data_IF_367101253801
#
_entry.id   IF_367101253801
#
_cell.length_a   1.000
_cell.length_b   1.000
_cell.length_c   1.000
_cell.angle_alpha   90.00
_cell.angle_beta   90.00
_cell.angle_gamma   90.00
#
_symmetry.space_group_name_H-M   'P 1'
#
loop_
_entity.id
_entity.type
_entity.pdbx_description
1 polymer ?
#
# COMPACT_ATOMS: atom_id res chain seq x y z
N UNK A 1 -30.94 -41.95 -34.64
CA UNK A 1 -30.51 -40.57 -33.48
C UNK A 1 -29.84 -39.78 -34.72
N UNK A 2 -30.33 -38.57 -34.81
CA UNK A 2 -30.02 -37.76 -35.84
C UNK A 2 -28.67 -37.01 -35.26
N UNK A 3 -27.81 -36.48 -36.40
CA UNK A 3 -26.10 -35.87 -35.59
C UNK A 3 -26.79 -34.17 -34.65
N UNK A 4 -28.07 -33.61 -34.52
CA UNK A 4 -27.93 -32.82 -33.64
C UNK A 4 -28.53 -33.70 -32.19
N UNK A 5 -28.73 -34.20 -31.98
CA UNK A 5 -28.56 -34.99 -30.58
C UNK A 5 -27.54 -35.66 -30.26
N UNK A 6 -26.43 -35.57 -30.89
CA UNK A 6 -25.01 -36.15 -30.50
C UNK A 6 -24.07 -34.76 -30.36
N UNK A 7 -24.65 -33.42 -31.37
CA UNK A 7 -23.82 -32.17 -31.01
C UNK A 7 -24.27 -31.33 -29.62
N UNK A 8 -25.47 -31.62 -29.35
CA UNK A 8 -25.85 -31.15 -28.12
C UNK A 8 -25.18 -32.04 -27.06
N UNK A 9 -25.24 -33.19 -26.91
CA UNK A 9 -24.77 -34.35 -25.99
C UNK A 9 -23.20 -33.87 -25.48
N UNK A 10 -22.11 -33.46 -26.72
CA UNK A 10 -20.87 -33.36 -26.67
C UNK A 10 -21.12 -31.87 -26.05
N UNK A 11 -21.33 -30.68 -26.32
CA UNK A 11 -21.53 -29.50 -25.87
C UNK A 11 -22.04 -29.60 -24.10
N UNK A 12 -22.74 -30.54 -23.93
CA UNK A 12 -23.28 -30.68 -22.37
C UNK A 12 -22.47 -31.19 -21.48
N UNK A 13 -21.62 -32.35 -21.92
CA UNK A 13 -20.34 -32.69 -21.05
C UNK A 13 -19.12 -31.52 -21.26
N UNK A 14 -18.74 -30.88 -22.56
CA UNK A 14 -17.92 -30.32 -22.09
C UNK A 14 -17.83 -28.93 -21.24
N UNK A 15 -19.55 -28.18 -21.22
CA UNK A 15 -19.55 -27.02 -20.52
C UNK A 15 -19.62 -27.85 -18.78
N UNK A 16 -19.89 -29.09 -18.40
CA UNK A 16 -20.15 -30.00 -17.51
C UNK A 16 -18.74 -30.19 -16.93
N UNK A 17 -17.84 -30.35 -17.66
CA UNK A 17 -16.20 -30.68 -17.41
C UNK A 17 -16.11 -29.08 -16.50
N UNK A 18 -16.24 -28.16 -17.50
CA UNK A 18 -16.06 -26.61 -17.58
C UNK A 18 -15.73 -25.94 -16.06
N UNK A 19 -17.65 -26.29 -15.98
CA UNK A 19 -17.91 -26.15 -14.50
C UNK A 19 -17.15 -26.86 -13.48
N UNK A 20 -17.00 -28.10 -13.14
CA UNK A 20 -16.66 -28.97 -12.35
C UNK A 20 -14.69 -28.42 -12.43
N UNK A 21 -14.10 -27.91 -13.30
CA UNK A 21 -12.66 -27.56 -13.30
C UNK A 21 -12.67 -26.35 -12.50
N UNK A 22 -13.75 -25.03 -12.68
CA UNK A 22 -14.01 -23.99 -11.90
C UNK A 22 -13.87 -24.03 -10.46
N UNK A 23 -15.25 -25.11 -10.03
CA UNK A 23 -15.26 -25.35 -8.91
C UNK A 23 -14.28 -25.92 -8.20
N UNK A 24 -13.34 -26.64 -8.78
CA UNK A 24 -11.78 -27.31 -8.26
C UNK A 24 -10.96 -26.09 -8.16
N UNK A 25 -11.18 -25.14 -8.87
CA UNK A 25 -10.07 -24.15 -8.81
C UNK A 25 -10.27 -22.99 -8.29
N UNK A 26 -11.61 -22.81 -7.55
CA UNK A 26 -12.35 -21.83 -6.09
C UNK A 26 -11.75 -22.71 -4.89
N UNK A 27 -12.02 -23.82 -4.83
CA UNK A 27 -11.61 -24.98 -3.61
C UNK A 27 -9.91 -24.76 -3.33
N UNK A 28 -9.38 -24.68 -4.41
CA UNK A 28 -7.43 -24.50 -4.48
C UNK A 28 -7.22 -23.58 -3.86
N UNK A 29 -7.89 -21.91 -4.63
CA UNK A 29 -7.75 -20.73 -3.98
C UNK A 29 -7.80 -20.48 -2.04
N UNK A 30 -8.73 -21.16 -1.82
CA UNK A 30 -9.16 -21.64 -0.32
C UNK A 30 -8.34 -22.41 0.36
N UNK A 31 -7.89 -23.44 -0.18
CA UNK A 31 -6.98 -24.61 0.11
C UNK A 31 -5.52 -24.61 0.24
N UNK A 32 -4.92 -24.20 -1.20
CA UNK A 32 -3.64 -24.11 -1.70
C UNK A 32 -3.49 -22.86 -2.22
N UNK A 33 -3.37 -22.20 -1.66
CA UNK A 33 -3.09 -20.64 -2.76
C UNK A 33 -1.84 -20.30 -3.64
N UNK A 34 -0.45 -20.84 -3.43
CA UNK A 34 0.51 -21.33 -3.73
C UNK A 34 0.01 -22.19 -5.55
N UNK A 35 -0.49 -23.21 -4.62
CA UNK A 35 -0.67 -24.30 -6.23
C UNK A 35 -1.99 -23.25 -6.96
N UNK A 36 -3.04 -22.63 -6.61
CA UNK A 36 -3.59 -21.83 -7.51
C UNK A 36 -3.23 -20.86 -7.86
N UNK A 37 -2.33 -19.82 -7.81
CA UNK A 37 -1.59 -19.21 -8.30
C UNK A 37 -0.56 -19.93 -9.33
N UNK A 38 -0.01 -20.94 -9.67
CA UNK A 38 1.30 -21.72 -10.44
C UNK A 38 -0.06 -22.14 -11.35
N UNK A 39 -1.14 -22.52 -11.13
CA UNK A 39 -2.33 -23.16 -12.04
C UNK A 39 -2.90 -21.92 -13.13
N UNK A 40 -3.03 -20.99 -11.74
CA UNK A 40 -3.68 -19.55 -12.91
C UNK A 40 -2.85 -19.30 -13.94
N UNK A 41 -1.30 -19.44 -13.56
CA UNK A 41 -0.44 -18.78 -14.27
C UNK A 41 -0.38 -19.50 -15.41
N UNK A 42 -0.32 -21.21 -15.62
CA UNK A 42 -0.04 -22.00 -16.76
C UNK A 42 -1.72 -22.16 -17.51
N UNK A 43 -2.64 -21.79 -16.80
CA UNK A 43 -3.78 -21.86 -17.68
C UNK A 43 -3.95 -20.53 -18.76
N UNK A 44 -2.89 -18.76 -17.88
CA UNK A 44 -2.70 -18.31 -18.59
C UNK A 44 -1.68 -18.12 -20.07
N UNK A 45 -0.79 -18.96 -19.30
CA UNK A 45 0.42 -19.01 -20.68
C UNK A 45 0.05 -19.97 -21.77
N UNK A 46 -0.79 -21.23 -21.13
CA UNK A 46 -1.39 -21.88 -22.40
C UNK A 46 -2.81 -21.43 -23.43
N UNK A 47 -2.96 -20.50 -23.00
CA UNK A 47 -4.15 -19.60 -23.59
C UNK A 47 -5.53 -19.94 -23.12
N UNK A 48 -5.53 -21.02 -21.98
CA UNK A 48 -7.04 -21.80 -21.19
C UNK A 48 -7.74 -21.03 -20.21
N UNK A 49 -8.33 -19.59 -21.08
CA UNK A 49 -8.99 -18.43 -20.26
C UNK A 49 -10.53 -19.08 -19.91
N UNK A 50 -11.13 -20.39 -20.39
CA UNK A 50 -12.49 -20.81 -20.11
C UNK A 50 -12.33 -21.71 -19.13
N UNK A 51 -10.67 -21.68 -18.60
CA UNK A 51 -10.47 -22.54 -17.07
C UNK A 51 -10.20 -21.78 -15.94
N UNK A 52 -10.42 -19.98 -16.42
CA UNK A 52 -9.63 -19.34 -15.24
C UNK A 52 -10.88 -18.87 -14.46
N UNK A 53 -10.45 -18.63 -12.78
CA UNK A 53 -11.02 -18.68 -11.66
C UNK A 53 -10.83 -17.06 -12.27
N UNK A 54 -12.00 -16.65 -12.89
CA UNK A 54 -11.72 -14.89 -12.73
C UNK A 54 -12.50 -14.19 -12.43
N UNK A 55 -12.85 -14.92 -11.23
CA UNK A 55 -13.70 -14.09 -10.21
C UNK A 55 -12.67 -13.38 -8.86
N UNK A 56 -11.47 -14.76 -8.55
CA UNK A 56 -10.36 -14.65 -7.71
C UNK A 56 -9.37 -14.24 -8.16
N UNK A 57 -9.06 -14.23 -9.28
CA UNK A 57 -8.07 -12.99 -10.35
C UNK A 57 -8.36 -11.76 -10.29
N UNK A 58 -9.27 -11.34 -10.23
CA UNK A 58 -9.97 -10.19 -10.18
C UNK A 58 -9.60 -9.54 -8.99
N UNK A 59 -10.32 -10.57 -7.68
CA UNK A 59 -10.02 -9.82 -6.67
C UNK A 59 -8.47 -9.90 -6.14
N UNK A 60 -7.06 -10.90 -6.30
CA UNK A 60 -5.95 -10.79 -5.57
C UNK A 60 -5.64 -9.73 -6.86
N UNK A 61 -5.59 -9.37 -8.04
CA UNK A 61 -5.34 -7.55 -8.65
C UNK A 61 -6.05 -6.61 -8.30
N UNK A 62 -6.79 -6.89 -7.53
CA UNK A 62 -7.40 -5.74 -7.01
C UNK A 62 -6.38 -5.50 -5.57
N UNK A 63 -6.11 -6.74 -5.02
CA UNK A 63 -6.01 -6.43 -3.67
C UNK A 63 -4.33 -6.11 -3.44
N UNK A 64 -3.38 -6.33 -4.96
CA UNK A 64 -2.13 -6.11 -4.94
C UNK A 64 -2.10 -4.48 -5.44
N UNK A 65 -2.84 -4.11 -6.33
CA UNK A 65 -2.98 -2.51 -6.26
C UNK A 65 -3.52 -1.85 -5.50
N UNK A 66 -4.21 -2.04 -4.20
CA UNK A 66 -4.18 -1.61 -3.08
C UNK A 66 -2.88 -2.05 -1.71
N UNK A 67 -2.79 -2.56 -1.93
CA UNK A 67 -1.03 -2.88 -1.41
C UNK A 67 0.10 -2.02 -1.64
N UNK A 68 -0.04 -1.61 -2.77
CA UNK A 68 1.00 -0.67 -3.56
C UNK A 68 0.67 0.76 -2.34
N UNK A 69 -0.87 1.08 -2.71
CA UNK A 69 -1.26 2.26 -2.33
C UNK A 69 -0.72 2.20 -0.45
N UNK A 70 -1.72 1.22 -0.02
CA UNK A 70 -1.05 1.24 1.42
C UNK A 70 0.17 1.38 1.79
N UNK A 71 1.19 0.44 0.76
CA UNK A 71 2.74 0.45 1.35
C UNK A 71 2.68 2.05 1.29
N UNK A 72 2.48 2.96 0.21
CA UNK A 72 2.75 4.62 0.23
C UNK A 72 2.24 5.10 0.94
N UNK A 73 0.71 4.91 2.07
CA UNK A 73 -0.06 5.87 2.63
C UNK A 73 0.84 5.46 3.94
N UNK A 74 1.32 4.27 4.50
CA UNK A 74 2.23 3.87 5.92
C UNK A 74 3.23 4.59 5.85
N UNK A 75 4.40 4.63 4.29
CA UNK A 75 5.54 5.25 4.68
C UNK A 75 5.59 6.84 4.81
N UNK A 76 4.13 7.23 4.19
CA UNK A 76 3.84 8.66 3.78
C UNK A 76 3.56 9.60 5.77
N UNK A 77 2.97 8.87 6.15
CA UNK A 77 2.31 8.82 7.51
C UNK A 77 3.71 8.69 8.53
N UNK A 78 4.45 7.79 8.61
CA UNK A 78 5.49 8.17 9.17
C UNK A 78 6.68 8.86 9.17
N UNK A 79 6.95 9.70 8.00
CA UNK A 79 7.84 10.37 6.96
C UNK A 79 7.22 11.71 7.87
N UNK A 80 5.56 11.97 7.61
CA UNK A 80 5.24 13.23 7.99
C UNK A 80 4.79 13.48 9.44
N UNK A 81 4.80 12.54 10.41
CA UNK A 81 5.16 12.00 12.11
C UNK A 81 6.28 12.82 12.29
N UNK A 82 7.28 12.32 11.67
CA UNK A 82 8.55 12.60 12.27
C UNK A 82 9.38 14.23 11.85
N UNK A 83 8.60 14.35 10.45
CA UNK A 83 8.77 15.71 9.86
C UNK A 83 8.08 17.04 11.13
N UNK A 84 6.87 16.67 11.40
CA UNK A 84 5.78 17.18 12.25
C UNK A 84 6.82 17.05 13.91
N UNK A 85 7.83 16.16 14.22
CA UNK A 85 8.11 16.23 15.64
C UNK A 85 9.40 17.37 15.82
N UNK A 86 9.98 17.11 13.87
CA UNK A 86 11.55 18.10 14.31
C UNK A 86 10.64 19.76 14.16
N UNK A 87 9.68 19.89 13.56
CA UNK A 87 9.39 20.67 13.38
C UNK A 87 8.73 21.83 15.06
N UNK A 88 7.78 20.60 15.54
CA UNK A 88 7.53 21.20 17.12
C UNK A 88 8.76 21.20 18.05
N UNK A 89 9.54 20.52 17.98
CA UNK A 89 10.51 19.76 19.06
C UNK A 89 11.95 19.74 18.61
N UNK A 90 12.40 21.06 17.42
CA UNK A 90 13.41 20.77 17.18
C UNK A 90 14.35 21.18 18.27
N UNK A 91 14.24 21.93 18.98
CA UNK A 91 15.07 22.26 20.35
C UNK A 91 15.50 20.69 21.38
N UNK A 92 15.13 19.41 20.71
CA UNK A 92 15.07 18.15 21.42
C UNK A 92 16.67 17.89 21.26
N UNK A 93 16.94 17.28 22.31
CA UNK A 93 18.03 16.40 22.41
C UNK A 93 18.95 16.06 20.64
N UNK A 94 19.96 16.26 20.51
CA UNK A 94 20.57 15.34 19.24
C UNK A 94 20.45 13.94 19.06
N UNK A 95 20.46 13.16 20.59
CA UNK A 95 20.00 11.90 20.54
C UNK A 95 18.49 10.94 20.31
N UNK A 96 18.08 12.57 20.61
CA UNK A 96 16.44 12.29 20.07
C UNK A 96 15.87 12.52 18.87
N UNK A 97 16.93 13.40 18.07
CA UNK A 97 16.60 13.97 16.72
C UNK A 97 17.14 13.45 15.57
N UNK A 98 18.41 12.97 15.82
CA UNK A 98 19.04 11.47 15.18
C UNK A 98 17.93 10.87 14.78
N UNK A 99 17.33 10.20 15.37
CA UNK A 99 16.37 9.00 15.12
C UNK A 99 15.42 9.72 14.11
N UNK A 100 14.72 10.33 14.65
CA UNK A 100 13.97 11.13 13.62
C UNK A 100 14.25 11.58 11.97
N UNK A 101 15.83 12.04 12.19
CA UNK A 101 16.54 12.21 10.73
C UNK A 101 16.32 11.02 10.43
N UNK A 102 17.28 9.82 10.82
CA UNK A 102 17.07 8.65 10.47
C UNK A 102 15.52 8.18 9.60
N UNK A 103 14.82 8.41 10.66
CA UNK A 103 13.65 8.00 9.83
C UNK A 103 12.80 8.44 9.02
N UNK A 104 12.99 9.90 8.85
CA UNK A 104 12.68 10.95 7.59
C UNK A 104 13.33 10.06 6.32
N UNK A 105 14.65 9.87 6.53
CA UNK A 105 15.44 9.68 5.54
C UNK A 105 14.79 8.15 5.16
N UNK A 106 15.03 7.42 5.89
CA UNK A 106 14.13 5.62 5.11
C UNK A 106 12.85 5.62 4.37
N UNK A 107 12.39 6.34 5.46
CA UNK A 107 10.58 6.63 4.81
C UNK A 107 10.58 7.55 3.80
N UNK A 108 11.31 8.20 3.04
CA UNK A 108 11.50 9.66 2.36
C UNK A 108 11.87 8.80 1.02
N UNK A 109 12.79 7.85 1.17
CA UNK A 109 13.34 6.65 -0.21
C UNK A 109 12.77 6.30 -0.25
N UNK A 110 11.67 5.16 0.64
CA UNK A 110 10.62 4.04 -0.06
C UNK A 110 9.11 4.68 -0.23
N UNK A 111 9.26 6.37 -0.05
CA UNK A 111 8.23 6.56 -1.07
C UNK A 111 8.61 7.19 -2.33
N UNK A 112 9.69 7.42 -2.14
CA UNK A 112 10.28 7.96 -3.58
C UNK A 112 10.94 6.70 -4.66
N UNK A 113 10.89 5.70 -3.71
CA UNK A 113 11.41 4.18 -4.55
C UNK A 113 9.28 3.93 -5.18
N UNK A 114 8.86 3.83 -4.15
CA UNK A 114 7.52 3.20 -4.54
C UNK A 114 6.76 4.36 -6.39
N UNK A 115 7.02 5.74 -5.84
CA UNK A 115 7.02 6.48 -6.92
C UNK A 115 7.49 6.03 -7.95
N UNK A 116 8.51 5.74 -8.13
CA UNK A 116 9.61 5.46 -9.61
C UNK A 116 9.37 4.03 -10.14
N UNK A 117 9.10 2.92 -9.13
CA UNK A 117 8.69 1.85 -9.14
C UNK A 117 7.30 1.58 -9.73
N UNK A 118 6.22 2.50 -9.37
CA UNK A 118 4.88 2.13 -9.92
C UNK A 118 4.40 4.15 -10.00
N UNK A 119 4.86 4.85 -11.04
CA UNK A 119 4.66 5.70 -11.69
C UNK A 119 3.12 6.22 -11.41
N UNK A 120 2.27 5.06 -11.72
CA UNK A 120 0.43 5.04 -11.88
C UNK A 120 -0.10 5.93 -10.62
N UNK A 121 1.07 5.82 -9.09
CA UNK A 121 1.19 6.59 -7.56
C UNK A 121 0.98 7.94 -8.08
N UNK A 122 1.84 8.10 -9.02
CA UNK A 122 2.30 9.99 -8.66
C UNK A 122 0.89 11.00 -8.53
N UNK A 123 -0.18 10.74 -9.59
CA UNK A 123 -1.50 11.17 -9.77
C UNK A 123 -2.33 10.77 -8.12
N UNK A 124 -2.12 9.97 -7.45
CA UNK A 124 -2.63 9.32 -6.05
C UNK A 124 -1.47 10.42 -4.86
N UNK A 125 -0.74 10.85 -4.59
CA UNK A 125 0.34 11.09 -3.68
C UNK A 125 -0.46 11.97 -3.39
N UNK A 126 -1.08 13.06 -3.45
CA UNK A 126 -1.54 14.52 -3.14
C UNK A 126 -2.62 13.80 -2.15
N UNK A 127 -3.81 12.94 -2.69
CA UNK A 127 -4.75 12.36 -1.76
C UNK A 127 -4.28 11.57 -0.84
N UNK A 128 -3.05 10.92 -1.22
CA UNK A 128 -2.59 9.80 0.29
C UNK A 128 -1.93 10.70 1.01
N UNK A 129 -1.50 11.76 0.91
CA UNK A 129 -1.36 12.99 2.00
C UNK A 129 -2.27 13.79 2.73
N UNK A 130 -2.73 13.76 2.42
CA UNK A 130 -4.28 14.52 2.93
C UNK A 130 -4.65 13.51 3.71
N UNK A 131 -5.25 12.24 3.05
CA UNK A 131 -6.11 11.16 4.04
C UNK A 131 -4.87 10.82 5.06
N UNK A 132 -3.40 10.28 5.07
CA UNK A 132 -2.42 9.87 6.10
C UNK A 132 -2.24 11.00 7.30
N UNK A 133 -2.41 12.43 7.25
CA UNK A 133 -1.54 13.26 7.34
C UNK A 133 -2.59 13.12 9.03
N UNK A 134 -3.59 13.06 9.30
CA UNK A 134 -4.29 13.28 10.43
C UNK A 134 -4.05 11.85 11.39
N UNK A 135 -3.33 10.86 10.73
CA UNK A 135 -2.72 9.98 11.66
C UNK A 135 -1.50 10.19 11.88
N UNK A 136 -0.41 10.66 10.87
CA UNK A 136 0.54 11.06 11.01
C UNK A 136 0.63 12.01 12.31
N UNK A 137 -0.20 13.27 12.28
CA UNK A 137 -0.70 14.13 13.46
C UNK A 137 -0.47 13.81 14.88
N UNK A 138 -1.45 12.30 15.15
CA UNK A 138 -1.91 11.86 16.06
C UNK A 138 -0.41 11.21 16.36
N UNK A 139 0.06 10.51 15.69
CA UNK A 139 1.00 9.67 15.87
C UNK A 139 2.56 10.72 16.89
N UNK A 140 2.62 11.70 15.86
CA UNK A 140 3.42 12.76 16.21
C UNK A 140 3.06 13.69 17.98
N UNK A 141 2.06 13.70 18.12
CA UNK A 141 1.26 14.43 19.20
C UNK A 141 1.68 13.07 20.28
N UNK A 142 0.95 11.80 20.20
CA UNK A 142 1.55 10.73 20.79
C UNK A 142 2.99 10.62 21.41
N UNK A 143 3.86 10.47 20.77
CA UNK A 143 5.30 10.65 20.73
C UNK A 143 5.69 11.56 21.39
N UNK A 144 5.65 12.58 21.26
CA UNK A 144 5.81 14.16 21.99
C UNK A 144 5.09 14.13 23.60
N UNK A 145 4.44 13.37 23.68
CA UNK A 145 3.78 12.97 24.94
C UNK A 145 4.44 11.95 26.00
N UNK A 146 5.39 11.20 25.46
CA UNK A 146 6.90 10.48 25.98
C UNK A 146 7.59 11.27 26.37
N UNK A 147 7.89 12.03 26.03
CA UNK A 147 9.34 13.09 26.16
C UNK A 147 9.93 12.74 27.43
N UNK A 148 10.91 12.03 27.48
CA UNK A 148 11.57 12.27 28.93
C UNK A 148 12.62 13.10 29.06
N UNK A 149 13.03 12.99 30.06
CA UNK A 149 14.32 14.08 30.86
C UNK A 149 14.15 15.39 30.54
N UNK A 150 13.49 15.73 30.65
CA UNK A 150 13.51 17.38 30.67
C UNK A 150 13.31 18.21 29.59
N UNK A 151 12.92 17.19 28.79
CA UNK A 151 12.86 17.66 27.05
C UNK A 151 10.91 18.10 27.33
N UNK A 152 10.64 19.09 26.58
CA UNK A 152 9.58 20.03 26.48
C UNK A 152 8.23 19.41 26.12
N UNK A 153 7.22 18.70 26.58
CA UNK A 153 6.17 18.16 26.07
C UNK A 153 5.14 19.40 25.38
N UNK A 154 5.25 19.35 24.12
CA UNK A 154 4.32 20.00 23.17
C UNK A 154 2.73 19.98 23.79
N UNK A 155 2.18 21.22 23.14
CA UNK A 155 0.76 21.20 23.26
C UNK A 155 0.20 20.36 22.37
N UNK A 156 -0.96 19.69 22.36
CA UNK A 156 -1.74 19.11 20.80
C UNK A 156 -1.71 20.27 20.09
N UNK A 157 -1.99 21.87 20.19
CA UNK A 157 -2.18 22.97 19.59
C UNK A 157 -1.41 23.32 18.63
N UNK A 158 -0.21 22.99 18.82
CA UNK A 158 1.11 23.38 18.62
C UNK A 158 1.03 22.71 17.38
N UNK A 159 0.45 21.38 17.24
CA UNK A 159 0.80 20.33 15.76
C UNK A 159 -0.48 21.29 14.76
N UNK A 160 -0.01 21.28 13.21
CA UNK A 160 -0.83 22.33 12.53
C UNK A 160 -2.17 21.11 12.18
N UNK A 161 -3.11 21.65 11.98
CA UNK A 161 -4.65 20.70 11.72
C UNK A 161 -4.29 20.32 10.75
N UNK A 162 -3.65 21.37 9.34
CA UNK A 162 -4.00 21.00 7.86
C UNK A 162 -2.03 20.66 7.89
N UNK A 163 -1.64 19.73 6.95
CA UNK A 163 -0.47 19.99 6.36
C UNK A 163 0.52 20.31 5.77
N UNK A 164 1.85 21.00 7.48
CA UNK A 164 2.41 22.23 6.82
C UNK A 164 3.41 22.11 5.32
N UNK A 165 3.51 20.94 4.73
CA UNK A 165 4.33 20.43 4.19
C UNK A 165 3.64 20.57 2.65
N UNK A 166 4.94 20.85 1.85
CA UNK A 166 4.18 20.21 0.30
C UNK A 166 4.76 19.33 -0.26
N UNK A 167 4.52 18.39 -1.18
CA UNK A 167 5.04 17.68 -1.84
C UNK A 167 6.16 17.46 -2.36
N UNK A 168 6.53 19.07 -2.84
CA UNK A 168 8.25 19.16 -2.71
C UNK A 168 9.17 18.73 -1.93
N UNK A 169 8.78 19.23 -0.73
CA UNK A 169 8.96 19.24 0.53
C UNK A 169 9.40 18.12 1.04
N UNK A 170 8.07 17.20 0.45
CA UNK A 170 8.39 15.59 1.19
C UNK A 170 9.30 14.38 0.39
N UNK A 171 9.37 15.25 -0.85
CA UNK A 171 10.27 14.46 -1.88
C UNK A 171 11.70 14.71 -1.77
N UNK A 172 12.22 15.82 -1.41
CA UNK A 172 13.38 16.97 -1.78
C UNK A 172 14.26 16.10 -0.42
N UNK A 173 15.64 14.86 -0.78
CA UNK A 173 15.98 14.66 0.13
C UNK A 173 17.23 15.62 1.78
N UNK A 174 17.30 17.02 1.21
CA UNK A 174 17.53 17.82 1.86
C UNK A 174 16.65 18.61 2.30
N UNK A 175 15.45 18.35 2.63
CA UNK A 175 14.80 19.16 3.38
C UNK A 175 14.47 18.68 4.70
N UNK A 176 14.95 19.42 5.82
CA UNK A 176 14.98 19.06 7.44
C UNK A 176 14.19 20.17 8.20
N UNK A 177 14.28 21.27 7.25
CA UNK A 177 13.24 22.02 8.20
C UNK A 177 14.51 22.83 8.91
N UNK A 178 15.71 22.78 8.20
CA UNK A 178 16.94 23.68 8.95
C UNK A 178 16.87 25.30 8.04
N UNK A 179 15.87 25.75 7.51
CA UNK A 179 16.35 26.95 6.71
C UNK A 179 15.43 27.97 7.81
N UNK A 180 15.81 28.87 8.86
CA UNK A 180 15.73 30.33 8.95
C UNK A 180 16.04 30.91 9.18
#
# INVERSE_FOLDING_TARGET
>A
MTKRTIFVNIRLVEVTSLIKLREMSTILYDSDFDLWIEQTIQQLKDRQFERLDVEHLIEELQDLGKSEKRALESNLMVLLAHLLKLKIQGDAPETMTGSWYDSINEHRQRVQKSLRDTPSLNPYLSTAVSSVYPDARQLAIRDGKKAKFGVRIPLENEYPITCPFSIEQLLDDDFYLNES
#
